data_IF_418482235770
#
_entry.id   IF_418482235770
#
_cell.length_a   1.000
_cell.length_b   1.000
_cell.length_c   1.000
_cell.angle_alpha   90.00
_cell.angle_beta   90.00
_cell.angle_gamma   90.00
#
_symmetry.space_group_name_H-M   'P 1'
#
loop_
_entity.id
_entity.type
_entity.pdbx_description
1 polymer ?
#
# COMPACT_ATOMS: atom_id res chain seq x y z
N UNK A 1 -12.01 26.56 13.61
CA UNK A 1 -12.29 25.13 12.98
C UNK A 1 -11.03 24.11 12.82
N UNK A 2 -10.77 23.10 13.27
CA UNK A 2 -10.03 22.40 12.79
C UNK A 2 -10.20 21.40 11.91
N UNK A 3 -9.31 21.98 10.85
CA UNK A 3 -9.59 21.17 9.08
C UNK A 3 -8.96 19.94 8.94
N UNK A 4 -9.88 18.99 9.23
CA UNK A 4 -9.54 17.78 9.12
C UNK A 4 -8.48 17.00 7.93
N UNK A 5 -7.90 16.27 7.87
CA UNK A 5 -6.85 15.88 7.02
C UNK A 5 -7.53 16.11 5.78
N UNK A 6 -8.89 15.22 5.81
CA UNK A 6 -8.91 15.11 4.69
C UNK A 6 -10.14 16.24 3.78
N UNK A 7 -9.99 16.70 5.01
CA UNK A 7 -11.20 18.23 4.51
C UNK A 7 -10.00 19.23 3.88
N UNK A 8 -8.79 19.25 4.66
CA UNK A 8 -7.56 19.95 3.96
C UNK A 8 -7.31 19.70 2.66
N UNK A 9 -7.25 18.04 2.51
CA UNK A 9 -6.81 17.77 1.08
C UNK A 9 -8.13 18.05 -0.29
N UNK A 10 -9.47 18.13 0.58
CA UNK A 10 -10.58 18.48 -0.55
C UNK A 10 -10.34 19.91 -0.78
N UNK A 11 -9.95 20.95 0.06
CA UNK A 11 -10.06 21.77 -0.07
C UNK A 11 -9.13 22.56 -1.08
N UNK A 12 -7.64 21.82 -0.66
CA UNK A 12 -6.25 22.29 -1.54
C UNK A 12 -6.57 20.98 -3.19
N UNK A 13 -6.82 20.40 -2.91
CA UNK A 13 -7.12 19.85 -4.44
C UNK A 13 -8.38 19.36 -5.52
N UNK A 14 -9.75 19.55 -4.50
CA UNK A 14 -10.76 19.24 -5.15
C UNK A 14 -11.17 20.37 -5.55
N UNK A 15 -11.19 21.83 -5.17
CA UNK A 15 -11.44 23.04 -5.40
C UNK A 15 -10.92 23.35 -6.49
N UNK A 16 -9.69 23.44 -6.96
CA UNK A 16 -9.13 23.87 -7.89
C UNK A 16 -9.32 23.34 -9.36
N UNK A 17 -9.95 21.91 -8.85
CA UNK A 17 -10.12 21.20 -10.01
C UNK A 17 -11.55 21.17 -10.64
N UNK A 18 -12.35 21.75 -9.60
CA UNK A 18 -13.51 22.48 -9.53
C UNK A 18 -13.76 24.02 -10.36
N UNK A 19 -12.76 24.77 -9.77
CA UNK A 19 -12.44 25.89 -10.30
C UNK A 19 -12.48 25.69 -11.96
N UNK A 20 -11.47 24.58 -12.28
CA UNK A 20 -10.63 24.56 -13.98
C UNK A 20 -11.87 23.96 -14.73
N UNK A 21 -12.35 23.36 -14.08
CA UNK A 21 -13.75 22.55 -15.02
C UNK A 21 -15.50 23.82 -14.92
N UNK A 22 -15.37 24.93 -14.10
CA UNK A 22 -16.25 25.59 -14.09
C UNK A 22 -15.87 26.80 -15.42
N UNK A 23 -14.54 27.34 -15.17
CA UNK A 23 -14.32 27.99 -16.07
C UNK A 23 -14.58 27.73 -17.97
N UNK A 24 -14.43 25.83 -17.48
CA UNK A 24 -14.50 25.48 -18.88
C UNK A 24 -15.75 25.21 -19.31
N UNK A 25 -16.67 25.55 -18.43
CA UNK A 25 -18.04 25.08 -18.84
C UNK A 25 -18.73 26.69 -19.07
N UNK A 26 -18.34 27.81 -18.31
CA UNK A 26 -18.69 29.14 -18.56
C UNK A 26 -18.16 29.44 -19.72
N UNK A 27 -17.25 29.09 -20.38
CA UNK A 27 -16.14 29.72 -21.29
C UNK A 27 -16.76 29.08 -22.86
N UNK A 28 -18.40 28.04 -22.19
CA UNK A 28 -18.94 27.47 -23.87
C UNK A 28 -18.05 26.17 -24.32
N UNK A 29 -16.91 25.95 -24.20
CA UNK A 29 -16.32 25.06 -24.28
C UNK A 29 -16.14 23.30 -23.84
N UNK A 30 -17.61 22.95 -23.88
CA UNK A 30 -18.54 21.63 -23.19
C UNK A 30 -17.46 20.68 -23.71
N UNK A 31 -16.91 20.45 -25.09
CA UNK A 31 -15.99 19.37 -25.24
C UNK A 31 -15.18 19.38 -24.34
N UNK A 32 -13.96 20.47 -24.24
CA UNK A 32 -12.90 20.14 -23.18
C UNK A 32 -13.03 19.95 -21.74
N UNK A 33 -14.78 20.25 -21.07
CA UNK A 33 -14.96 19.74 -19.80
C UNK A 33 -15.11 18.53 -20.09
N UNK A 34 -15.97 17.93 -20.77
CA UNK A 34 -16.18 16.51 -21.11
C UNK A 34 -14.61 15.78 -21.36
N UNK A 35 -13.70 15.96 -21.54
CA UNK A 35 -12.92 15.85 -21.72
C UNK A 35 -11.88 15.91 -20.52
N UNK A 36 -12.11 16.82 -19.97
CA UNK A 36 -11.17 16.84 -18.47
C UNK A 36 -11.83 16.15 -17.26
N UNK A 37 -13.34 15.75 -17.44
CA UNK A 37 -13.58 15.15 -16.48
C UNK A 37 -13.31 13.36 -16.42
N UNK A 38 -13.28 13.03 -18.07
CA UNK A 38 -12.97 11.49 -18.44
C UNK A 38 -11.66 11.31 -17.85
N UNK A 39 -10.64 12.28 -17.81
CA UNK A 39 -8.89 11.99 -17.69
C UNK A 39 -9.08 11.90 -15.97
N UNK A 40 -9.78 13.30 -15.61
CA UNK A 40 -10.12 12.75 -14.04
C UNK A 40 -10.69 11.58 -13.50
N UNK A 41 -11.29 11.21 -14.18
CA UNK A 41 -12.19 10.07 -13.74
C UNK A 41 -11.52 8.63 -13.35
N UNK A 42 -10.63 8.55 -15.40
CA UNK A 42 -9.45 7.46 -15.44
C UNK A 42 -9.03 7.30 -14.17
N UNK A 43 -7.61 8.64 -14.35
CA UNK A 43 -6.58 9.20 -13.09
C UNK A 43 -7.29 8.27 -12.01
N UNK A 44 -8.44 9.13 -11.31
CA UNK A 44 -9.34 8.66 -10.12
C UNK A 44 -9.77 7.13 -10.15
N UNK A 45 -9.64 6.08 -11.09
CA UNK A 45 -9.89 4.82 -11.31
C UNK A 45 -8.59 3.99 -11.05
N UNK A 46 -7.87 4.74 -11.57
CA UNK A 46 -6.53 3.85 -11.50
C UNK A 46 -5.64 4.06 -10.22
N UNK A 47 -6.11 4.90 -9.58
CA UNK A 47 -5.37 5.14 -8.22
C UNK A 47 -6.25 4.39 -7.30
N UNK A 48 -7.19 3.69 -6.89
CA UNK A 48 -8.45 3.47 -6.69
C UNK A 48 -8.05 1.09 -7.23
N UNK A 49 -7.43 1.43 -8.36
CA UNK A 49 -7.14 -0.34 -8.64
C UNK A 49 -5.62 -0.11 -8.14
N UNK A 50 -5.19 0.87 -7.90
CA UNK A 50 -3.55 0.38 -7.27
C UNK A 50 -4.15 0.13 -5.71
N UNK A 51 -4.68 1.39 -5.02
CA UNK A 51 -5.12 0.57 -3.71
C UNK A 51 -6.05 -0.48 -3.30
N UNK A 52 -6.85 -1.05 -4.53
CA UNK A 52 -7.72 -2.31 -4.47
C UNK A 52 -6.25 -3.44 -4.20
N UNK A 53 -5.89 -3.11 -5.49
CA UNK A 53 -4.61 -4.70 -5.19
C UNK A 53 -3.91 -4.74 -4.59
N UNK A 54 -2.86 -3.48 -3.61
CA UNK A 54 -2.02 -3.17 -2.58
C UNK A 54 -3.17 -3.61 -1.48
N UNK A 55 -3.98 -3.62 -1.39
CA UNK A 55 -5.08 -3.90 -0.08
C UNK A 55 -5.29 -5.58 -0.33
N UNK A 56 -5.54 -5.86 -1.38
CA UNK A 56 -5.64 -7.22 -2.06
C UNK A 56 -4.76 -8.18 -1.21
N UNK A 57 -3.72 -7.56 -1.62
CA UNK A 57 -2.31 -7.98 -1.35
C UNK A 57 -2.01 -8.19 0.06
N UNK A 58 -2.16 -7.47 0.25
CA UNK A 58 -1.94 -6.84 2.43
C UNK A 58 -3.33 -8.14 3.08
N UNK A 59 -4.50 -8.26 2.60
CA UNK A 59 -5.50 -8.79 3.28
C UNK A 59 -5.51 -10.34 3.01
N UNK A 60 -4.38 -11.02 1.65
CA UNK A 60 -3.88 -11.75 1.42
C UNK A 60 -2.98 -12.25 1.48
N UNK A 61 -2.25 -11.22 2.72
CA UNK A 61 -1.15 -12.01 2.63
C UNK A 61 -0.66 -13.01 4.19
N UNK A 62 -1.63 -14.18 3.27
CA UNK A 62 -1.49 -14.92 4.18
C UNK A 62 -0.23 -15.23 5.24
N UNK A 63 -0.19 -14.75 6.28
CA UNK A 63 1.31 -14.57 7.29
C UNK A 63 2.36 -15.57 7.15
N UNK A 64 3.35 -15.28 6.87
CA UNK A 64 4.59 -16.33 6.01
C UNK A 64 4.47 -17.18 7.30
N UNK A 65 4.11 -18.27 7.63
CA UNK A 65 4.07 -18.82 7.95
C UNK A 65 5.87 -19.25 8.21
N UNK A 66 5.94 -18.76 9.34
CA UNK A 66 7.12 -19.01 9.90
C UNK A 66 7.77 -20.19 9.94
N UNK A 67 8.38 -20.68 8.60
CA UNK A 67 9.21 -21.73 8.21
C UNK A 67 11.07 -21.12 8.95
N UNK A 68 11.04 -21.16 10.54
CA UNK A 68 11.78 -20.36 11.13
C UNK A 68 12.37 -22.07 11.65
N UNK A 69 12.75 -23.16 11.13
CA UNK A 69 13.96 -23.83 11.55
C UNK A 69 13.98 -24.95 12.65
N UNK A 70 13.10 -26.45 12.39
CA UNK A 70 14.01 -27.59 12.86
C UNK A 70 14.75 -27.01 14.02
N UNK A 71 13.57 -27.86 15.54
CA UNK A 71 14.81 -27.80 16.45
C UNK A 71 16.11 -29.09 16.10
N UNK A 72 16.81 -28.18 16.96
CA UNK A 72 18.21 -28.51 17.66
C UNK A 72 18.31 -29.71 17.77
N UNK A 73 19.40 -30.82 17.06
CA UNK A 73 20.22 -31.57 17.95
C UNK A 73 21.33 -31.27 17.25
N UNK A 74 22.61 -30.13 17.48
CA UNK A 74 23.98 -30.25 17.75
C UNK A 74 24.56 -31.29 18.83
N UNK A 75 24.44 -32.50 18.74
CA UNK A 75 25.08 -33.15 20.28
C UNK A 75 25.25 -34.53 19.65
N UNK A 76 26.12 -34.64 18.76
CA UNK A 76 26.88 -35.97 18.24
C UNK A 76 28.58 -35.86 18.31
N UNK A 77 29.04 -34.35 18.67
CA UNK A 77 30.49 -34.33 18.70
C UNK A 77 30.81 -33.99 20.46
N UNK A 78 30.09 -33.72 20.82
CA UNK A 78 30.38 -32.82 22.27
C UNK A 78 30.37 -34.22 23.14
N UNK A 79 29.15 -35.05 23.36
CA UNK A 79 29.11 -36.29 23.97
C UNK A 79 30.15 -37.23 24.24
N UNK A 80 31.10 -37.07 23.23
CA UNK A 80 32.26 -38.30 23.03
C UNK A 80 33.44 -37.70 23.41
N UNK A 81 33.85 -36.12 24.10
CA UNK A 81 34.98 -35.57 24.17
C UNK A 81 35.30 -35.41 25.83
N UNK A 82 34.03 -35.76 26.30
CA UNK A 82 33.98 -35.47 28.13
C UNK A 82 33.97 -36.74 28.45
N UNK A 83 33.61 -37.56 27.90
CA UNK A 83 33.89 -39.62 28.14
C UNK A 83 35.14 -39.92 28.69
N UNK A 84 36.26 -39.54 27.68
CA UNK A 84 37.35 -39.74 27.47
C UNK A 84 38.70 -39.21 27.99
N UNK A 85 38.21 -38.46 28.86
CA UNK A 85 38.66 -37.65 29.41
C UNK A 85 38.97 -37.79 31.33
N UNK A 86 38.02 -38.43 31.54
CA UNK A 86 37.62 -39.40 32.40
C UNK A 86 38.50 -41.23 32.83
N UNK A 87 39.37 -41.72 31.70
CA UNK A 87 39.69 -42.54 31.93
C UNK A 87 41.09 -42.21 31.91
N UNK A 88 42.04 -41.49 32.16
CA UNK A 88 43.19 -41.26 32.53
C UNK A 88 43.57 -41.40 33.85
#
# INVERSE_FOLDING_TARGET
MVLGPIELICYYVVQPIIDFLDKLLISGHYIAFYIGISVFGVLLGIVMGIVSVIWYKYVNREEPKKIHKIPLVKDEGQLKAHDMQKQQ
#
